data_IF_761785592383
#
_entry.id   IF_761785592383
#
_cell.length_a   1.000
_cell.length_b   1.000
_cell.length_c   1.000
_cell.angle_alpha   90.00
_cell.angle_beta   90.00
_cell.angle_gamma   90.00
#
_symmetry.space_group_name_H-M   'P 1'
#
loop_
_entity.id
_entity.type
_entity.pdbx_description
1 polymer ?
#
# COMPACT_ATOMS: atom_id res chain seq x y z
N UNK A 1 6.74 10.67 -3.68
CA UNK A 1 5.91 9.83 -3.32
C UNK A 1 4.84 8.91 -4.17
N UNK A 2 4.54 9.70 -5.26
CA UNK A 2 3.51 9.38 -5.80
C UNK A 2 4.04 7.69 -7.10
N UNK A 3 4.86 8.05 -7.68
CA UNK A 3 5.10 6.95 -8.77
C UNK A 3 5.01 5.48 -8.87
N UNK A 4 5.54 4.99 -7.01
CA UNK A 4 5.28 3.41 -7.32
C UNK A 4 3.74 3.38 -6.42
N UNK A 5 2.80 3.79 -6.24
CA UNK A 5 1.04 4.16 -6.45
C UNK A 5 0.94 3.84 -7.70
N UNK A 6 1.65 4.69 -8.31
CA UNK A 6 0.92 4.42 -9.86
C UNK A 6 1.22 3.46 -10.87
N UNK A 7 2.46 2.93 -10.49
CA UNK A 7 3.01 1.26 -11.11
C UNK A 7 2.47 0.54 -10.41
N UNK A 8 1.72 0.06 -9.00
CA UNK A 8 0.91 -1.26 -8.41
C UNK A 8 -0.17 -0.95 -8.95
N UNK A 9 -0.70 0.55 -9.12
CA UNK A 9 -2.84 0.78 -9.66
C UNK A 9 -2.45 0.75 -11.13
N UNK A 10 -1.38 0.54 -12.11
CA UNK A 10 -1.43 0.08 -13.08
C UNK A 10 -1.23 -1.27 -13.62
N UNK A 11 -0.45 -1.97 -12.73
CA UNK A 11 -0.55 -3.62 -12.30
C UNK A 11 -2.00 -4.15 -12.09
N UNK A 12 -3.11 -3.77 -11.42
CA UNK A 12 -4.07 -4.08 -10.62
C UNK A 12 -5.41 -3.88 -12.42
N UNK A 13 -4.84 -2.44 -12.90
CA UNK A 13 -5.47 -1.98 -14.08
C UNK A 13 -5.35 -3.28 -15.16
N UNK A 14 -4.08 -3.43 -15.54
CA UNK A 14 -3.85 -4.84 -16.44
C UNK A 14 -4.54 -5.82 -16.17
N UNK A 15 -4.05 -6.40 -14.46
CA UNK A 15 -4.65 -7.70 -14.43
C UNK A 15 -6.28 -7.79 -14.47
N UNK A 16 -7.18 -6.66 -14.10
CA UNK A 16 -8.24 -6.48 -14.67
C UNK A 16 -8.67 -6.42 -16.33
N UNK A 17 -7.93 -5.83 -16.97
CA UNK A 17 -8.38 -6.10 -18.03
C UNK A 17 -8.07 -7.36 -18.85
N UNK A 18 -6.74 -7.96 -18.61
CA UNK A 18 -6.47 -9.32 -19.28
C UNK A 18 -7.30 -9.82 -18.70
N UNK A 19 -7.70 -10.33 -17.40
CA UNK A 19 -8.96 -10.96 -17.26
C UNK A 19 -10.41 -10.79 -17.43
N UNK A 20 -10.40 -9.48 -17.76
CA UNK A 20 -12.14 -9.10 -18.04
C UNK A 20 -12.17 -9.68 -20.16
N UNK A 21 -10.93 -9.62 -20.14
CA UNK A 21 -10.76 -9.77 -22.07
C UNK A 21 -11.00 -11.31 -21.83
N UNK A 22 -10.40 -12.45 -21.57
CA UNK A 22 -10.54 -14.01 -21.26
C UNK A 22 -11.79 -14.36 -20.45
N UNK A 23 -12.61 -13.41 -19.78
CA UNK A 23 -13.53 -13.76 -19.55
C UNK A 23 -14.85 -13.47 -20.37
N UNK A 24 -14.46 -12.53 -21.09
CA UNK A 24 -15.57 -12.32 -22.38
C UNK A 24 -15.75 -13.72 -22.77
N UNK A 25 -14.24 -13.67 -23.32
CA UNK A 25 -14.11 -14.86 -24.42
C UNK A 25 -14.46 -16.07 -24.57
N UNK A 26 -14.10 -17.06 -22.43
CA UNK A 26 -14.98 -17.81 -22.57
C UNK A 26 -16.21 -18.08 -21.76
N UNK A 27 -17.02 -17.18 -21.56
CA UNK A 27 -17.75 -17.05 -20.84
C UNK A 27 -19.18 -16.52 -21.70
N UNK A 28 -18.81 -15.28 -22.71
CA UNK A 28 -19.66 -14.21 -22.90
C UNK A 28 -20.62 -14.61 -23.60
N UNK A 29 -20.41 -15.43 -24.43
CA UNK A 29 -21.53 -16.51 -25.15
C UNK A 29 -22.31 -16.98 -24.53
N UNK A 30 -22.67 -17.83 -23.18
CA UNK A 30 -23.28 -18.79 -22.28
C UNK A 30 -23.62 -17.79 -20.97
N UNK A 31 -22.98 -16.40 -20.60
CA UNK A 31 -23.87 -15.52 -19.79
C UNK A 31 -23.35 -14.25 -20.28
N UNK A 32 -24.04 -13.81 -21.38
CA UNK A 32 -23.95 -12.15 -21.54
C UNK A 32 -24.11 -11.66 -20.60
N UNK A 33 -25.11 -11.56 -19.44
CA UNK A 33 -25.28 -10.46 -18.66
C UNK A 33 -23.87 -9.98 -17.41
N UNK A 34 -23.17 -10.95 -17.56
CA UNK A 34 -21.81 -11.03 -16.61
C UNK A 34 -20.62 -10.93 -17.64
N UNK A 35 -20.40 -11.30 -18.29
CA UNK A 35 -19.35 -11.71 -19.35
C UNK A 35 -19.65 -10.81 -20.96
N UNK A 36 -20.94 -10.78 -21.30
CA UNK A 36 -21.08 -10.46 -22.91
C UNK A 36 -20.06 -9.21 -23.40
N UNK A 37 -19.66 -8.40 -22.10
CA UNK A 37 -18.85 -7.59 -22.92
C UNK A 37 -17.84 -6.93 -22.14
N UNK A 38 -16.89 -6.24 -22.68
CA UNK A 38 -15.62 -6.12 -21.70
C UNK A 38 -15.99 -5.11 -20.46
N UNK A 39 -17.20 -4.33 -20.03
CA UNK A 39 -17.44 -3.11 -19.23
C UNK A 39 -18.42 -4.69 -18.56
N UNK A 40 -19.15 -5.19 -18.69
CA UNK A 40 -19.59 -6.30 -17.79
C UNK A 40 -19.19 -7.03 -17.08
N UNK A 41 -18.11 -7.57 -18.11
CA UNK A 41 -17.06 -8.70 -17.30
C UNK A 41 -15.87 -8.01 -16.32
N UNK A 42 -15.28 -6.60 -16.32
CA UNK A 42 -14.57 -6.21 -15.66
C UNK A 42 -15.67 -5.65 -14.21
N UNK A 43 -16.90 -4.89 -14.58
CA UNK A 43 -17.54 -4.99 -13.47
C UNK A 43 -17.62 -6.49 -12.57
N UNK A 44 -18.58 -7.20 -13.01
CA UNK A 44 -18.28 -8.80 -12.62
C UNK A 44 -17.09 -9.21 -11.69
N UNK A 45 -16.07 -8.80 -12.30
CA UNK A 45 -14.84 -9.25 -11.67
C UNK A 45 -14.66 -8.31 -10.75
N UNK A 46 -15.22 -7.25 -10.60
CA UNK A 46 -14.70 -6.13 -9.67
C UNK A 46 -15.53 -6.84 -8.26
N UNK A 47 -16.48 -7.15 -8.86
CA UNK A 47 -17.66 -8.05 -7.44
C UNK A 47 -17.01 -9.15 -6.79
N UNK A 48 -16.27 -9.97 -7.79
CA UNK A 48 -15.97 -10.95 -7.56
C UNK A 48 -14.88 -10.78 -6.75
N UNK A 49 -14.32 -9.58 -6.63
CA UNK A 49 -12.93 -9.43 -5.84
C UNK A 49 -12.78 -9.04 -4.87
N UNK A 50 -14.18 -8.30 -4.91
CA UNK A 50 -15.08 -7.72 -3.28
C UNK A 50 -14.90 -9.31 -2.64
N UNK A 51 -15.37 -9.81 -2.75
CA UNK A 51 -15.79 -11.68 -2.57
C UNK A 51 -17.34 -11.53 -2.39
N UNK A 52 -18.11 -10.27 -2.88
CA UNK A 52 -19.67 -9.96 -2.86
C UNK A 52 -20.37 -11.30 -3.71
N UNK A 53 -21.23 -11.89 -2.88
CA UNK A 53 -21.61 -13.40 -3.77
C UNK A 53 -21.03 -13.66 -4.56
N UNK A 54 -19.61 -14.05 -4.89
CA UNK A 54 -18.57 -14.66 -5.76
C UNK A 54 -18.96 -16.26 -6.09
N UNK A 55 -19.04 -16.61 -5.20
CA UNK A 55 -19.03 -17.76 -5.56
C UNK A 55 -20.96 -18.69 -5.93
N UNK A 56 -21.85 -18.46 -5.00
CA UNK A 56 -22.89 -18.39 -5.16
C UNK A 56 -23.90 -18.15 -6.33
N UNK A 57 -23.55 -16.97 -6.31
CA UNK A 57 -23.86 -15.81 -7.23
C UNK A 57 -23.41 -15.76 -8.81
N UNK A 58 -22.37 -16.24 -9.07
CA UNK A 58 -21.49 -16.09 -10.28
C UNK A 58 -21.00 -17.48 -10.66
N UNK A 59 -19.92 -17.99 -9.88
CA UNK A 59 -19.06 -18.77 -9.65
C UNK A 59 -19.89 -20.18 -9.59
N UNK A 60 -20.60 -20.27 -9.32
CA UNK A 60 -21.22 -21.56 -9.36
C UNK A 60 -22.14 -22.33 -10.67
N UNK A 61 -22.86 -21.33 -10.97
CA UNK A 61 -23.63 -21.32 -11.94
C UNK A 61 -23.05 -20.94 -13.53
N UNK A 62 -21.87 -20.53 -13.28
CA UNK A 62 -20.79 -20.78 -14.45
C UNK A 62 -20.10 -22.12 -14.37
N UNK A 63 -19.61 -22.96 -13.31
CA UNK A 63 -19.48 -23.59 -13.32
C UNK A 63 -20.17 -25.30 -13.35
N UNK A 64 -21.77 -24.53 -13.43
CA UNK A 64 -22.55 -25.62 -14.06
C UNK A 64 -21.96 -26.28 -15.74
N UNK A 65 -21.92 -25.21 -16.71
CA UNK A 65 -21.47 -25.29 -17.95
C UNK A 65 -19.99 -25.14 -17.94
N UNK A 66 -19.17 -24.97 -17.38
CA UNK A 66 -17.60 -25.09 -16.85
C UNK A 66 -17.21 -25.40 -15.90
N UNK A 67 -17.02 -26.53 -15.84
CA UNK A 67 -16.69 -27.03 -13.97
C UNK A 67 -15.05 -26.77 -13.60
N UNK A 68 -13.95 -26.50 -14.85
CA UNK A 68 -12.93 -25.93 -14.63
C UNK A 68 -13.08 -24.58 -14.78
N UNK A 69 -14.22 -23.50 -14.40
CA UNK A 69 -13.65 -22.08 -14.66
C UNK A 69 -13.30 -21.58 -13.17
N UNK A 70 -13.49 -22.73 -12.04
CA UNK A 70 -12.86 -22.11 -11.04
C UNK A 70 -11.68 -21.93 -10.66
N UNK A 71 -10.64 -22.64 -11.60
CA UNK A 71 -9.53 -22.23 -11.27
C UNK A 71 -9.26 -21.03 -11.89
N UNK A 72 -9.64 -20.35 -12.89
CA UNK A 72 -9.72 -19.13 -13.52
C UNK A 72 -9.87 -18.04 -12.59
N UNK A 73 -11.31 -18.43 -11.51
CA UNK A 73 -11.80 -17.64 -10.85
C UNK A 73 -10.31 -17.44 -9.55
N UNK A 74 -10.44 -18.31 -9.33
CA UNK A 74 -9.61 -18.96 -8.43
C UNK A 74 -8.06 -17.92 -8.35
N UNK A 75 -7.41 -18.27 -9.54
CA UNK A 75 -6.18 -17.19 -9.83
C UNK A 75 -5.90 -15.78 -9.95
N UNK A 76 -7.68 -15.08 -10.49
CA UNK A 76 -7.76 -13.92 -10.36
C UNK A 76 -8.19 -13.41 -9.04
N UNK A 77 -8.49 -13.91 -8.17
CA UNK A 77 -8.99 -13.75 -6.88
C UNK A 77 -7.66 -13.95 -6.06
N UNK A 78 -7.17 -14.70 -6.24
CA UNK A 78 -4.93 -14.50 -5.70
C UNK A 78 -4.51 -13.27 -6.32
N UNK A 79 -4.54 -13.22 -7.60
CA UNK A 79 -3.62 -12.32 -8.34
C UNK A 79 -4.40 -10.91 -7.70
N UNK A 80 -5.44 -10.40 -7.37
CA UNK A 80 -6.36 -9.23 -7.61
C UNK A 80 -6.27 -9.06 -5.90
N UNK A 81 -6.27 -9.88 -5.00
CA UNK A 81 -6.16 -9.82 -3.56
C UNK A 81 -4.60 -9.58 -3.08
N UNK A 82 -3.76 -10.53 -3.46
CA UNK A 82 -2.48 -9.76 -3.66
C UNK A 82 -1.78 -8.37 -3.65
N UNK A 83 -2.70 -8.14 -5.00
CA UNK A 83 -1.49 -6.99 -5.50
C UNK A 83 -2.50 -5.85 -5.10
N UNK A 84 -3.70 -6.16 -4.41
CA UNK A 84 -4.70 -5.10 -3.41
C UNK A 84 -3.68 -4.77 -2.18
N UNK A 85 -3.36 -5.97 -1.26
CA UNK A 85 -2.62 -6.05 -0.19
C UNK A 85 -1.40 -5.18 -0.31
N UNK A 86 -0.61 -5.34 -1.38
CA UNK A 86 0.69 -4.42 -1.68
C UNK A 86 0.52 -3.16 -2.06
N UNK A 87 -0.79 -3.09 -2.77
CA UNK A 87 -1.00 -1.31 -2.92
C UNK A 87 -1.89 -1.05 -1.20
N UNK A 88 -2.28 -1.49 -0.26
CA UNK A 88 -2.62 -1.08 1.01
C UNK A 88 -0.89 -1.04 1.82
N UNK A 89 -0.60 -2.09 1.69
CA UNK A 89 1.16 -1.66 2.52
C UNK A 89 2.04 -0.86 1.51
N UNK A 90 1.55 -0.15 0.41
CA UNK A 90 2.28 0.76 -0.25
C UNK A 90 1.95 2.25 0.33
N UNK A 91 0.68 2.29 0.04
CA UNK A 91 0.00 3.33 1.10
C UNK A 91 0.28 3.82 2.99
N UNK A 92 0.39 2.60 3.26
CA UNK A 92 0.73 3.24 4.72
C UNK A 92 2.19 3.14 5.27
N UNK A 93 3.66 2.49 4.34
CA UNK A 93 4.58 2.66 4.02
C UNK A 93 4.56 3.94 3.74
N UNK A 94 4.05 4.43 2.97
CA UNK A 94 4.39 6.23 2.42
C UNK A 94 3.73 7.34 3.49
N UNK A 95 2.41 6.31 4.35
CA UNK A 95 1.57 7.76 5.27
C UNK A 95 2.85 7.68 6.81
N UNK A 96 3.35 6.56 6.72
CA UNK A 96 4.59 6.41 7.65
C UNK A 96 5.93 7.56 7.78
N UNK A 97 6.19 7.52 6.41
CA UNK A 97 7.35 7.73 5.93
C UNK A 97 7.40 9.61 5.71
N UNK A 98 6.11 9.99 5.53
CA UNK A 98 5.56 11.56 5.62
C UNK A 98 5.43 12.17 6.84
N UNK A 99 5.24 11.11 7.94
CA UNK A 99 5.54 11.61 9.54
C UNK A 99 6.89 11.50 9.42
N UNK A 100 7.89 11.26 9.41
CA UNK A 100 9.32 11.04 9.95
C UNK A 100 10.24 12.05 9.36
N UNK A 101 10.08 12.63 8.49
CA UNK A 101 10.79 14.07 8.31
C UNK A 101 10.61 15.00 9.47
N UNK A 102 9.36 15.60 10.01
CA UNK A 102 8.68 16.12 10.66
C UNK A 102 9.04 16.36 12.16
N UNK A 103 9.46 14.52 12.72
CA UNK A 103 9.86 14.55 13.85
C UNK A 103 11.11 14.29 13.53
N UNK A 104 12.01 14.49 12.91
CA UNK A 104 13.42 14.20 12.83
C UNK A 104 13.80 15.89 13.00
N UNK A 105 12.87 16.84 12.05
CA UNK A 105 13.62 17.90 12.14
C UNK A 105 12.98 18.66 13.31
N UNK A 106 11.67 18.23 14.01
CA UNK A 106 11.72 19.16 15.75
C UNK A 106 12.57 18.25 16.51
N UNK A 107 13.20 16.98 16.61
CA UNK A 107 14.08 16.18 17.01
C UNK A 107 15.57 17.21 17.02
N UNK A 108 15.80 17.29 16.06
CA UNK A 108 17.12 17.50 15.56
C UNK A 108 17.30 19.64 16.15
N UNK A 109 15.89 19.96 15.69
CA UNK A 109 16.05 21.74 16.42
C UNK A 109 16.02 21.84 17.99
N UNK A 110 15.31 21.05 18.62
CA UNK A 110 15.19 20.16 20.05
C UNK A 110 17.04 19.89 20.85
N UNK A 111 17.46 19.18 19.38
CA UNK A 111 18.82 19.00 20.35
C UNK A 111 19.75 20.41 20.43
N UNK A 112 19.19 20.62 19.09
CA UNK A 112 20.39 22.18 18.79
C UNK A 112 20.35 23.37 20.14
N UNK A 113 18.56 23.51 20.47
CA UNK A 113 18.31 24.09 21.45
C UNK A 113 18.61 23.87 22.85
N UNK A 114 18.98 22.37 23.05
CA UNK A 114 19.40 21.81 24.47
C UNK A 114 21.07 21.99 24.36
N UNK A 115 21.57 22.12 23.33
CA UNK A 115 23.08 22.18 23.31
C UNK A 115 23.52 23.78 23.76
N UNK A 116 22.40 24.94 22.99
CA UNK A 116 23.08 26.12 22.97
C UNK A 116 22.65 26.73 24.68
N UNK A 117 21.55 25.81 25.63
CA UNK A 117 21.26 26.54 26.43
C UNK A 117 22.53 25.63 27.56
N UNK A 118 22.60 24.60 27.38
CA UNK A 118 23.89 24.02 28.04
C UNK A 118 25.21 24.64 27.91
N UNK A 119 25.34 25.06 26.20
CA UNK A 119 26.63 26.62 26.86
C UNK A 119 26.60 27.32 26.98
N UNK A 120 25.61 28.23 27.32
CA UNK A 120 25.03 29.20 27.83
C UNK A 120 25.49 29.46 29.87
N UNK A 121 24.68 28.18 30.05
CA UNK A 121 24.85 27.39 31.72
C UNK A 121 26.43 27.27 31.57
N UNK A 122 27.26 26.69 30.87
CA UNK A 122 28.66 26.57 31.28
C UNK A 122 29.35 27.61 31.13
N UNK A 123 29.27 28.72 30.70
CA UNK A 123 29.60 30.25 30.01
C UNK A 123 29.02 30.70 31.59
N UNK A 124 27.85 30.93 32.18
CA UNK A 124 27.86 31.42 33.39
C UNK A 124 28.26 30.73 34.69
N UNK A 125 27.93 29.97 34.44
CA UNK A 125 28.86 29.20 35.54
C UNK A 125 30.27 29.05 35.59
N UNK A 126 31.17 29.47 34.48
CA UNK A 126 32.36 29.44 34.80
C UNK A 126 32.86 31.46 34.82
N UNK A 127 31.80 31.91 34.71
CA UNK A 127 31.70 33.50 35.29
C UNK A 127 31.52 33.69 37.07
N UNK A 128 30.56 32.54 37.29
CA UNK A 128 30.74 32.54 38.45
C UNK A 128 31.70 32.24 39.46
N UNK A 129 31.97 30.72 38.87
CA UNK A 129 33.45 30.21 39.91
C UNK A 129 34.46 30.58 39.44
N UNK A 130 34.97 30.74 38.38
CA UNK A 130 35.98 31.33 37.90
C UNK A 130 36.99 30.22 37.27
N UNK A 131 37.81 30.12 36.78
CA UNK A 131 38.26 29.07 35.52
C UNK A 131 38.66 28.07 36.95
N UNK A 132 38.43 26.70 36.41
CA UNK A 132 38.39 25.55 36.75
C UNK A 132 39.86 25.18 36.63
N UNK A 133 40.41 24.73 37.57
CA UNK A 133 41.98 24.35 37.95
C UNK A 133 41.96 23.13 37.03
N UNK A 134 42.59 23.07 35.58
CA UNK A 134 42.64 21.88 35.39
C UNK A 134 43.61 20.82 36.26
N UNK A 135 42.93 20.00 36.71
CA UNK A 135 42.95 18.87 37.04
C UNK A 135 44.43 18.36 36.68
N UNK A 136 46.09 18.49 37.66
CA UNK A 136 47.25 18.39 37.07
C UNK A 136 46.56 16.37 37.14
N UNK A 137 47.61 16.08 35.83
CA UNK A 137 47.70 14.14 36.06
C UNK A 137 49.03 14.08 36.67
N UNK A 138 48.99 12.77 37.40
CA UNK A 138 50.13 12.53 38.12
C UNK A 138 51.22 11.91 36.98
#
# INVERSE_FOLDING_TARGET
>A
ALPGLGSVAAIIGLIFYVSAVIATKLFGADFPEWFGTLGASAFTLFQIMTLESWAMGIVRPVMELFPQAWVFFLIFILASTFTLLNLFIAVIVNAIQQEQPDNERSNESELTRLHQEIRLLREDLARVHGPIPKSRKP
#
